data_IF_396530827023
#
_entry.id   IF_396530827023
#
_cell.length_a   1.000
_cell.length_b   1.000
_cell.length_c   1.000
_cell.angle_alpha   90.00
_cell.angle_beta   90.00
_cell.angle_gamma   90.00
#
_symmetry.space_group_name_H-M   'P 1'
#
loop_
_entity.id
_entity.type
_entity.pdbx_description
1 polymer ?
#
# COMPACT_ATOMS: atom_id res chain seq x y z
N UNK A 1 21.79 -4.34 -26.28
CA UNK A 1 19.92 -3.79 -26.13
C UNK A 1 20.35 -2.15 -25.43
N UNK A 2 19.50 -1.24 -26.08
CA UNK A 2 19.64 0.19 -25.38
C UNK A 2 18.72 0.15 -23.98
N UNK A 3 19.58 0.52 -23.16
CA UNK A 3 18.90 0.89 -21.51
C UNK A 3 18.20 1.62 -21.55
N UNK A 4 16.99 1.32 -21.97
CA UNK A 4 15.50 2.17 -21.97
C UNK A 4 15.17 2.61 -20.41
N UNK A 5 16.12 3.03 -19.47
CA UNK A 5 16.44 3.50 -18.12
C UNK A 5 15.59 4.63 -18.03
N UNK A 6 14.78 4.86 -17.32
CA UNK A 6 14.12 6.22 -17.58
C UNK A 6 13.71 6.61 -15.63
N UNK A 7 13.33 7.30 -15.20
CA UNK A 7 12.77 8.00 -14.47
C UNK A 7 11.33 8.56 -14.80
N UNK A 8 10.80 7.75 -13.40
CA UNK A 8 9.25 7.64 -13.58
C UNK A 8 8.70 7.90 -12.33
N UNK A 9 7.06 8.37 -12.36
CA UNK A 9 6.16 7.53 -10.95
C UNK A 9 5.57 7.05 -11.37
N UNK A 10 5.14 5.79 -10.07
CA UNK A 10 4.05 4.77 -10.52
C UNK A 10 3.36 5.42 -9.29
N UNK A 11 2.20 5.27 -10.02
CA UNK A 11 0.43 5.80 -9.27
C UNK A 11 0.26 4.67 -8.38
N UNK A 12 0.19 4.10 -7.33
CA UNK A 12 -0.49 3.13 -6.35
C UNK A 12 -2.37 3.78 -6.25
N UNK A 13 -3.53 3.28 -6.76
CA UNK A 13 -4.83 3.46 -6.11
C UNK A 13 -5.60 2.46 -5.56
N UNK A 14 -5.51 2.69 -4.12
CA UNK A 14 -6.35 1.58 -3.39
C UNK A 14 -7.93 1.90 -3.22
N UNK A 15 -8.91 1.57 -3.69
CA UNK A 15 -10.26 1.54 -3.66
C UNK A 15 -11.30 0.47 -3.17
N UNK A 16 -12.29 0.78 -2.90
CA UNK A 16 -12.93 0.03 -2.74
C UNK A 16 -13.78 -0.41 -3.92
N UNK A 17 -14.12 -2.04 -4.32
CA UNK A 17 -14.55 -3.02 -5.25
C UNK A 17 -15.68 -1.71 -5.65
N UNK A 18 -16.65 -1.32 -5.44
CA UNK A 18 -17.82 -0.45 -6.36
C UNK A 18 -17.25 0.87 -6.68
N UNK A 19 -16.42 1.35 -6.45
CA UNK A 19 -15.69 1.88 -7.66
C UNK A 19 -15.18 1.51 -9.19
N UNK A 20 -14.75 0.35 -8.67
CA UNK A 20 -14.17 -0.24 -10.25
C UNK A 20 -14.67 0.50 -11.48
N UNK A 21 -15.88 1.09 -11.94
CA UNK A 21 -16.48 1.02 -13.01
C UNK A 21 -16.28 2.83 -13.11
N UNK A 22 -15.99 3.45 -12.04
CA UNK A 22 -16.19 4.81 -12.05
C UNK A 22 -14.46 5.21 -11.79
N UNK A 23 -13.75 4.38 -11.44
CA UNK A 23 -11.77 4.14 -11.68
C UNK A 23 -11.82 4.20 -13.34
N UNK A 24 -12.49 2.77 -14.20
CA UNK A 24 -11.91 2.68 -15.15
C UNK A 24 -12.40 4.08 -16.14
N UNK A 25 -13.57 4.27 -16.13
CA UNK A 25 -14.66 5.53 -16.47
C UNK A 25 -13.66 7.06 -17.05
N UNK A 26 -12.66 7.11 -15.61
CA UNK A 26 -12.29 8.13 -14.93
C UNK A 26 -10.36 7.91 -16.16
N UNK A 27 -9.87 6.86 -15.69
CA UNK A 27 -8.92 6.55 -16.02
C UNK A 27 -8.86 6.65 -18.10
N UNK A 28 -10.04 5.90 -18.56
CA UNK A 28 -10.14 5.91 -20.01
C UNK A 28 -10.40 7.38 -20.59
N UNK A 29 -10.69 8.33 -19.38
CA UNK A 29 -10.77 9.94 -20.07
C UNK A 29 -9.80 10.65 -20.23
N UNK A 30 -8.41 9.74 -19.14
CA UNK A 30 -7.41 10.59 -19.23
C UNK A 30 -6.30 10.03 -20.57
N UNK A 31 -6.97 9.46 -21.47
CA UNK A 31 -5.92 8.66 -22.85
C UNK A 31 -4.77 7.32 -22.15
N UNK A 32 -5.02 7.13 -21.10
CA UNK A 32 -4.14 5.94 -20.50
C UNK A 32 -4.27 4.87 -21.36
N UNK A 33 -3.37 4.10 -21.85
CA UNK A 33 -3.27 2.84 -22.78
C UNK A 33 -4.04 1.68 -22.36
N UNK A 34 -3.64 1.51 -20.87
CA UNK A 34 -4.05 0.98 -19.65
C UNK A 34 -3.87 0.93 -18.42
N UNK A 35 -4.35 -0.06 -17.69
CA UNK A 35 -3.50 0.13 -16.11
C UNK A 35 -3.60 -1.59 -15.36
N UNK A 36 -3.02 -1.69 -14.59
CA UNK A 36 -2.77 -3.10 -13.94
C UNK A 36 -3.74 -2.74 -12.67
N UNK A 37 -4.62 -4.26 -12.57
CA UNK A 37 -5.67 -4.52 -11.47
C UNK A 37 -5.14 -4.88 -10.34
N UNK A 38 -5.21 -5.39 -9.18
CA UNK A 38 -5.05 -6.47 -8.66
C UNK A 38 -6.38 -6.33 -7.44
N UNK A 39 -6.84 -7.67 -7.45
CA UNK A 39 -7.76 -7.83 -6.36
C UNK A 39 -7.23 -7.79 -4.98
N UNK A 40 -7.79 -7.26 -3.92
CA UNK A 40 -7.54 -6.95 -2.70
C UNK A 40 -8.94 -7.03 -1.74
N UNK A 41 -9.06 -6.80 -0.72
CA UNK A 41 -9.34 -6.76 0.85
C UNK A 41 -8.82 -5.90 1.49
N UNK A 42 -9.58 -4.40 2.06
CA UNK A 42 -9.94 -3.54 3.25
C UNK A 42 -10.16 -3.81 4.45
N UNK A 43 -9.10 -4.11 4.90
CA UNK A 43 -9.72 -4.49 6.28
C UNK A 43 -9.74 -3.08 7.18
N UNK A 44 -11.15 -3.54 7.91
CA UNK A 44 -11.67 -2.12 8.86
C UNK A 44 -11.88 -2.69 10.29
N UNK A 45 -11.93 -1.47 11.39
CA UNK A 45 -12.50 -1.85 12.46
C UNK A 45 -13.81 -2.01 12.77
N UNK A 46 -14.53 -2.95 13.17
CA UNK A 46 -15.71 -2.79 13.23
C UNK A 46 -16.58 -2.39 14.76
N UNK A 47 -16.90 -1.85 15.16
CA UNK A 47 -17.68 -1.55 16.48
C UNK A 47 -19.43 -1.79 16.59
N UNK A 48 -19.16 -3.33 17.23
CA UNK A 48 -20.94 -3.85 17.27
C UNK A 48 -21.36 -3.15 18.67
N UNK A 49 -22.51 -2.60 18.44
CA UNK A 49 -23.01 -2.41 19.79
C UNK A 49 -23.79 -3.87 20.22
N UNK A 50 -23.27 -4.32 21.79
CA UNK A 50 -23.97 -5.32 22.32
C UNK A 50 -25.78 -5.68 22.33
N UNK A 51 -26.00 -6.60 21.74
CA UNK A 51 -27.66 -6.72 22.24
C UNK A 51 -27.72 -6.49 23.79
N UNK A 52 -28.59 -5.84 24.75
CA UNK A 52 -28.84 -5.85 26.05
C UNK A 52 -28.27 -4.62 26.97
N UNK A 53 -28.06 -3.58 26.36
CA UNK A 53 -27.65 -2.51 27.35
C UNK A 53 -26.18 -2.70 28.26
N UNK A 54 -25.21 -3.84 28.01
CA UNK A 54 -24.30 -4.01 28.85
C UNK A 54 -22.82 -3.58 27.81
N UNK A 55 -22.05 -2.80 28.30
CA UNK A 55 -21.27 -2.53 27.38
C UNK A 55 -20.42 -3.20 27.36
N UNK A 56 -20.44 -4.27 26.60
CA UNK A 56 -19.09 -4.90 25.81
C UNK A 56 -19.15 -4.76 24.53
N UNK A 57 -18.57 -3.51 24.34
CA UNK A 57 -17.59 -3.30 22.87
C UNK A 57 -17.38 -4.21 22.29
N UNK A 58 -17.55 -5.23 21.32
CA UNK A 58 -16.83 -5.93 21.50
C UNK A 58 -16.28 -5.22 19.88
N UNK A 59 -15.13 -5.10 19.55
CA UNK A 59 -14.36 -4.99 18.48
C UNK A 59 -14.43 -6.03 17.85
N UNK A 60 -14.56 -5.82 15.95
CA UNK A 60 -14.74 -6.73 15.26
C UNK A 60 -13.74 -6.14 13.80
N UNK A 61 -13.52 -7.19 13.19
CA UNK A 61 -12.86 -6.80 11.65
C UNK A 61 -14.40 -7.08 10.81
N UNK A 62 -13.82 -6.24 9.49
CA UNK A 62 -14.68 -6.27 8.75
C UNK A 62 -13.73 -6.30 7.15
N UNK A 63 -13.91 -7.54 6.87
CA UNK A 63 -13.10 -6.91 5.00
C UNK A 63 -14.47 -6.94 4.26
N UNK A 64 -13.57 -5.37 3.29
CA UNK A 64 -14.32 -5.09 2.30
C UNK A 64 -13.61 -5.32 1.02
N UNK A 65 -14.58 -5.85 0.00
CA UNK A 65 -13.61 -5.86 -1.60
C UNK A 65 -12.92 -4.47 -1.92
N UNK A 66 -11.81 -4.88 -2.60
CA UNK A 66 -11.17 -3.60 -2.92
C UNK A 66 -10.23 -4.16 -3.71
N UNK A 67 -9.60 -3.15 -4.71
CA UNK A 67 -8.52 -3.06 -5.82
C UNK A 67 -7.74 -2.54 -5.75
N UNK A 68 -6.47 -2.70 -6.19
CA UNK A 68 -5.35 -2.21 -5.78
C UNK A 68 -4.72 -1.82 -7.80
N UNK A 69 -4.62 -0.65 -8.12
CA UNK A 69 -4.40 -0.10 -9.72
C UNK A 69 -2.70 0.64 -9.66
N UNK A 70 -2.70 0.34 -10.77
CA UNK A 70 -1.02 0.47 -10.62
C UNK A 70 -0.73 1.12 -12.52
N UNK A 71 -0.30 2.56 -12.50
CA UNK A 71 -0.03 2.63 -13.20
C UNK A 71 1.14 3.50 -13.49
N UNK A 72 2.48 3.35 -14.56
CA UNK A 72 3.37 4.61 -14.44
C UNK A 72 3.13 5.78 -15.11
N UNK A 73 3.81 6.97 -15.05
CA UNK A 73 3.74 8.13 -15.43
C UNK A 73 5.00 8.66 -15.35
N UNK A 74 4.95 9.57 -16.42
CA UNK A 74 6.39 10.82 -15.98
C UNK A 74 6.18 11.65 -14.60
N UNK A 75 6.97 11.87 -14.22
CA UNK A 75 7.27 12.81 -12.90
C UNK A 75 6.02 13.57 -12.38
N UNK A 76 6.85 14.87 -13.48
CA UNK A 76 5.72 15.72 -13.37
C UNK A 76 4.03 15.63 -13.31
N UNK A 77 3.88 14.49 -14.37
CA UNK A 77 2.62 14.05 -14.43
C UNK A 77 1.63 13.37 -12.83
N UNK A 78 2.61 13.50 -11.84
CA UNK A 78 2.38 12.42 -10.82
C UNK A 78 1.14 13.09 -9.77
N UNK A 79 1.54 14.14 -9.99
CA UNK A 79 0.33 15.51 -8.50
C UNK A 79 -0.40 15.49 -8.84
N UNK A 80 -0.36 16.23 -10.87
CA UNK A 80 -1.67 16.51 -11.34
C UNK A 80 -2.89 15.54 -11.19
N UNK A 81 -2.01 14.11 -11.69
CA UNK A 81 -2.95 12.75 -11.71
C UNK A 81 -3.70 12.44 -10.59
N UNK A 82 -2.89 12.34 -9.40
CA UNK A 82 -3.19 12.39 -8.00
C UNK A 82 -4.17 13.38 -8.11
N UNK A 83 -4.43 14.59 -7.98
CA UNK A 83 -5.37 15.43 -7.62
C UNK A 83 -6.65 15.28 -8.41
N UNK A 84 -6.39 14.68 -9.40
CA UNK A 84 -7.17 14.80 -10.84
C UNK A 84 -8.53 13.26 -10.27
N UNK A 85 -7.47 12.25 -9.97
CA UNK A 85 -8.35 11.35 -9.68
C UNK A 85 -8.56 11.52 -8.09
N UNK A 86 -8.11 11.68 -6.91
CA UNK A 86 -8.74 12.11 -5.76
C UNK A 86 -9.96 13.06 -5.65
N UNK A 87 -9.96 13.49 -6.81
CA UNK A 87 -11.44 14.57 -6.76
C UNK A 87 -11.92 13.85 -7.69
N UNK A 88 -12.31 13.38 -9.14
CA UNK A 88 -12.59 12.14 -10.18
C UNK A 88 -13.97 11.00 -9.36
N UNK A 89 -13.09 10.74 -7.89
CA UNK A 89 -13.64 9.46 -7.19
C UNK A 89 -13.90 9.22 -5.68
N UNK A 90 -13.98 11.16 -5.54
CA UNK A 90 -14.45 11.78 -4.12
C UNK A 90 -13.42 10.53 -3.13
N UNK A 91 -12.13 10.52 -3.04
CA UNK A 91 -10.98 9.85 -2.16
C UNK A 91 -11.23 10.53 -1.00
N UNK A 92 -11.71 11.75 -0.64
CA UNK A 92 -12.05 12.76 0.52
C UNK A 92 -13.08 12.01 1.30
N UNK A 93 -14.06 11.27 1.03
CA UNK A 93 -14.75 10.55 1.40
C UNK A 93 -14.30 9.38 1.98
N UNK A 94 -14.35 8.82 3.77
CA UNK A 94 -13.90 7.86 4.62
C UNK A 94 -14.72 6.58 3.80
N UNK A 95 -13.66 5.46 3.07
CA UNK A 95 -14.28 4.76 2.63
C UNK A 95 -13.71 4.49 1.44
N UNK A 96 -13.38 5.29 0.66
CA UNK A 96 -13.33 5.34 -0.54
C UNK A 96 -12.05 4.82 -1.41
N UNK A 97 -10.89 5.05 -0.60
CA UNK A 97 -9.50 4.28 -0.74
C UNK A 97 -8.61 5.48 -0.32
N UNK A 98 -7.13 5.19 -1.30
CA UNK A 98 -6.27 5.75 -0.85
C UNK A 98 -5.43 5.51 -2.02
N UNK A 99 -4.57 6.75 -2.00
CA UNK A 99 -3.59 6.91 -3.66
C UNK A 99 -2.49 7.38 -2.86
N UNK A 100 -1.34 6.79 -3.99
CA UNK A 100 0.30 7.53 -4.01
C UNK A 100 0.74 7.54 -5.31
N UNK A 101 2.23 8.11 -5.04
CA UNK A 101 2.72 7.94 -6.00
C UNK A 101 4.39 8.12 -5.48
N UNK A 102 4.99 6.80 -5.99
CA UNK A 102 6.42 6.78 -5.65
C UNK A 102 7.16 7.03 -6.91
N UNK A 103 8.29 7.43 -6.46
CA UNK A 103 9.51 7.77 -7.58
C UNK A 103 10.10 6.28 -8.19
N UNK A 104 10.13 6.01 -9.49
CA UNK A 104 10.66 4.49 -9.83
C UNK A 104 11.16 4.64 -10.88
N UNK A 105 12.46 4.19 -10.71
CA UNK A 105 13.17 3.99 -12.06
C UNK A 105 12.76 2.82 -12.99
N UNK A 106 12.20 2.62 -14.07
CA UNK A 106 11.63 2.16 -15.07
C UNK A 106 12.23 1.60 -16.08
N UNK A 107 12.21 0.54 -16.30
CA UNK A 107 12.59 -0.24 -17.61
C UNK A 107 12.20 -0.72 -18.20
N UNK A 108 11.17 -0.08 -19.34
CA UNK A 108 10.49 -0.57 -20.25
C UNK A 108 10.77 -0.47 -21.90
N UNK A 109 10.29 -1.17 -22.37
CA UNK A 109 9.89 -0.51 -24.11
C UNK A 109 9.58 0.68 -24.85
N UNK A 110 8.02 0.79 -23.82
CA UNK A 110 7.03 1.36 -24.17
C UNK A 110 7.69 2.76 -23.67
N UNK A 111 6.74 3.89 -24.53
CA UNK A 111 6.53 5.11 -24.09
C UNK A 111 5.83 5.40 -22.91
N UNK A 112 6.47 6.38 -21.91
CA UNK A 112 5.16 6.54 -20.78
C UNK A 112 4.10 7.25 -21.49
N UNK A 113 2.92 7.13 -20.67
CA UNK A 113 1.83 8.34 -21.43
C UNK A 113 1.94 9.67 -21.38
N UNK A 114 1.81 9.72 -21.75
CA UNK A 114 1.55 11.61 -22.13
C UNK A 114 0.66 12.31 -21.52
N UNK A 115 0.30 12.51 -20.56
CA UNK A 115 -1.10 13.11 -20.04
C UNK A 115 -0.71 14.55 -19.26
N UNK A 116 -2.04 15.50 -20.47
CA UNK A 116 -1.55 16.67 -20.00
C UNK A 116 -2.81 16.88 -19.46
N UNK A 117 -2.50 17.56 -17.94
CA UNK A 117 -2.82 18.19 -16.69
C UNK A 117 -2.83 19.38 -16.15
N UNK A 118 -3.56 20.39 -16.01
CA UNK A 118 -3.55 21.29 -15.18
C UNK A 118 -2.74 21.07 -13.80
N UNK A 119 -1.48 21.59 -13.67
CA UNK A 119 -0.50 21.85 -12.71
C UNK A 119 -1.96 22.09 -11.77
N UNK A 120 -1.81 21.71 -10.63
CA UNK A 120 -3.21 22.09 -9.04
C UNK A 120 -2.18 22.29 -8.21
N UNK A 121 -2.36 23.19 -7.36
CA UNK A 121 -1.65 23.09 -5.94
C UNK A 121 -3.01 22.45 -4.99
N UNK A 122 -2.40 21.24 -4.02
CA UNK A 122 -3.46 20.58 -3.33
C UNK A 122 -2.91 20.43 -1.58
N UNK A 123 -3.96 21.42 -0.82
CA UNK A 123 -3.54 21.20 0.49
C UNK A 123 -3.65 20.08 1.10
N UNK A 124 -4.19 19.18 0.49
CA UNK A 124 -4.64 17.89 1.03
C UNK A 124 -4.12 16.82 0.50
N UNK A 125 -2.92 16.98 -0.40
CA UNK A 125 -1.82 15.94 -0.59
C UNK A 125 -0.19 16.07 0.28
N UNK A 126 -0.63 14.30 0.94
CA UNK A 126 0.72 14.76 2.16
C UNK A 126 1.76 14.22 1.05
N UNK A 127 3.29 15.02 1.96
CA UNK A 127 4.65 14.76 0.87
C UNK A 127 5.20 13.80 1.83
N UNK A 128 4.97 14.19 3.47
CA UNK A 128 5.77 12.85 4.60
C UNK A 128 5.28 11.48 4.63
N UNK A 129 5.39 10.81 3.51
CA UNK A 129 4.38 9.73 3.81
C UNK A 129 5.38 8.38 3.49
N UNK A 130 5.09 7.17 4.01
CA UNK A 130 5.99 5.82 4.05
C UNK A 130 4.41 4.94 3.79
N UNK A 131 5.07 3.92 2.93
CA UNK A 131 4.12 2.47 2.61
C UNK A 131 4.81 1.44 3.67
N UNK A 132 4.53 0.56 4.33
CA UNK A 132 5.05 -0.06 4.97
C UNK A 132 4.53 -1.28 4.22
N UNK A 133 4.71 -2.66 3.96
CA UNK A 133 4.70 -3.66 2.97
C UNK A 133 5.14 -4.83 4.06
N UNK A 134 3.83 -5.39 4.18
CA UNK A 134 4.67 -6.69 5.17
C UNK A 134 3.88 -8.33 4.41
N UNK A 135 4.89 -9.00 3.95
CA UNK A 135 4.87 -10.19 3.95
C UNK A 135 4.58 -11.43 4.33
N UNK A 136 3.68 -12.19 4.36
CA UNK A 136 2.93 -13.22 5.37
C UNK A 136 2.53 -14.27 4.95
N UNK A 137 2.77 -15.42 5.35
CA UNK A 137 1.84 -16.60 5.26
C UNK A 137 0.74 -16.45 5.59
N UNK A 138 -0.31 -16.98 4.47
CA UNK A 138 -2.01 -16.64 4.82
C UNK A 138 -2.49 -17.38 6.09
N UNK A 139 -1.52 -18.47 6.74
CA UNK A 139 -2.26 -19.17 8.32
C UNK A 139 -2.35 -18.12 9.07
N UNK A 140 -2.84 -17.04 9.08
CA UNK A 140 -2.83 -16.43 10.16
C UNK A 140 -1.99 -14.95 10.39
N UNK A 141 -0.69 -14.99 9.53
CA UNK A 141 0.03 -13.69 9.70
C UNK A 141 -0.38 -12.39 9.84
N UNK A 142 -0.84 -12.41 8.49
CA UNK A 142 -1.38 -11.06 7.89
C UNK A 142 -2.71 -10.45 8.58
N UNK A 143 -3.48 -11.37 9.20
CA UNK A 143 -4.01 -10.85 10.36
C UNK A 143 -3.57 -10.14 11.68
N UNK A 144 -2.55 -10.62 12.07
CA UNK A 144 -1.81 -10.41 13.15
C UNK A 144 -1.45 -8.63 12.60
N UNK A 145 -0.91 -8.63 11.65
CA UNK A 145 -0.22 -7.28 10.80
C UNK A 145 -1.23 -6.49 11.01
N UNK A 146 -2.32 -6.61 10.54
CA UNK A 146 -3.78 -5.67 10.08
C UNK A 146 -4.45 -5.35 11.30
N UNK A 147 -4.59 -6.60 12.63
CA UNK A 147 -4.72 -6.35 13.77
C UNK A 147 -4.41 -5.07 14.47
N UNK A 148 -2.66 -5.08 14.48
CA UNK A 148 -1.77 -4.54 15.12
C UNK A 148 -1.98 -3.41 14.55
N UNK A 149 -2.43 -2.88 13.11
CA UNK A 149 -2.05 -1.25 12.58
C UNK A 149 -3.28 -0.91 12.62
N UNK A 150 -4.40 -1.68 12.56
CA UNK A 150 -5.74 -0.74 13.12
C UNK A 150 -6.04 -0.81 14.75
N UNK A 151 -5.53 -1.66 15.77
CA UNK A 151 -5.38 -1.07 17.01
C UNK A 151 -4.86 0.16 17.49
N UNK A 152 -3.36 0.31 16.97
CA UNK A 152 -2.80 1.83 16.63
C UNK A 152 -2.84 2.77 16.27
N UNK A 153 -4.09 2.73 15.36
CA UNK A 153 -4.94 3.70 14.48
C UNK A 153 -3.54 4.54 13.28
N UNK A 154 -3.12 3.07 12.93
CA UNK A 154 -2.19 3.52 12.18
C UNK A 154 -2.69 3.95 10.79
N UNK A 155 -3.39 3.73 9.84
CA UNK A 155 -4.28 3.46 8.89
C UNK A 155 -5.30 2.69 8.46
N UNK A 156 -5.62 2.43 7.13
CA UNK A 156 -6.11 1.03 6.59
C UNK A 156 -5.82 0.35 6.20
N UNK A 157 -5.48 -0.98 6.59
CA UNK A 157 -4.83 -1.84 5.85
C UNK A 157 -5.66 -2.48 4.77
N UNK A 158 -4.09 -2.77 3.54
CA UNK A 158 -4.91 -3.14 2.38
C UNK A 158 -4.23 -3.99 1.68
N UNK A 159 -4.93 -5.26 2.04
CA UNK A 159 -4.16 -6.81 1.61
C UNK A 159 -4.48 -7.72 0.33
N UNK A 160 -3.77 -7.90 -0.39
CA UNK A 160 -3.97 -8.72 -1.20
C UNK A 160 -3.05 -10.17 -1.35
N UNK A 161 -3.02 -11.00 -1.90
CA UNK A 161 -2.74 -12.26 -1.95
C UNK A 161 -1.55 -12.20 -3.34
N UNK A 162 -0.73 -13.46 -2.82
CA UNK A 162 0.63 -13.36 -3.24
C UNK A 162 0.90 -14.70 -3.29
N UNK A 163 2.08 -15.37 -4.09
CA UNK A 163 2.48 -17.25 -4.11
C UNK A 163 3.95 -16.75 -4.13
N UNK A 164 4.47 -16.71 -2.51
CA UNK A 164 6.10 -16.38 -2.36
C UNK A 164 6.76 -17.87 -2.96
N UNK A 165 7.77 -17.59 -3.61
CA UNK A 165 8.77 -18.42 -3.89
C UNK A 165 10.51 -18.24 -3.60
N UNK A 166 11.36 -19.24 -2.78
CA UNK A 166 12.07 -18.96 -2.00
C UNK A 166 12.90 -20.19 -2.02
N UNK A 167 14.50 -20.19 -2.04
CA UNK A 167 15.23 -21.07 -1.79
C UNK A 167 14.85 -22.37 -1.21
N UNK A 168 13.92 -21.96 0.04
CA UNK A 168 13.56 -23.37 0.79
C UNK A 168 12.34 -24.60 0.04
N UNK A 169 11.75 -23.45 -1.12
CA UNK A 169 10.66 -24.23 -1.82
C UNK A 169 11.50 -25.28 -2.60
N UNK A 170 12.94 -25.33 -2.52
CA UNK A 170 13.87 -26.03 -3.09
C UNK A 170 14.51 -27.33 -2.67
N UNK A 171 14.12 -26.97 -1.47
CA UNK A 171 14.26 -28.14 -0.13
C UNK A 171 13.34 -28.92 0.02
N UNK A 172 12.33 -30.17 -1.45
CA UNK A 172 11.48 -30.70 -1.01
C UNK A 172 11.01 -31.30 0.43
N UNK A 173 11.47 -31.71 1.14
CA UNK A 173 10.85 -31.90 2.79
C UNK A 173 10.46 -30.61 3.87
N UNK A 174 10.92 -29.41 3.35
CA UNK A 174 10.24 -28.21 3.71
C UNK A 174 9.11 -27.84 3.08
N UNK A 175 8.75 -28.24 2.00
CA UNK A 175 7.30 -27.98 1.22
C UNK A 175 6.09 -28.41 2.20
N UNK A 176 6.54 -29.37 2.84
CA UNK A 176 5.13 -29.69 3.59
C UNK A 176 4.94 -28.85 4.88
N UNK A 177 5.39 -27.70 5.35
CA UNK A 177 5.20 -27.18 6.36
C UNK A 177 4.75 -25.50 6.26
N UNK A 178 5.06 -25.11 5.00
CA UNK A 178 5.02 -23.62 4.53
C UNK A 178 3.79 -23.43 3.70
N UNK A 179 3.22 -22.86 3.61
CA UNK A 179 2.24 -22.36 2.81
C UNK A 179 2.66 -21.55 1.52
N UNK A 180 2.52 -21.84 0.10
CA UNK A 180 2.98 -20.53 -0.15
C UNK A 180 2.69 -19.42 -1.03
N UNK A 181 1.07 -19.76 -0.27
CA UNK A 181 0.36 -18.39 -0.02
C UNK A 181 0.95 -17.14 0.59
N UNK A 182 0.95 -16.41 0.15
CA UNK A 182 1.28 -15.08 0.95
C UNK A 182 -0.09 -14.00 1.35
N UNK A 183 0.09 -13.56 2.37
CA UNK A 183 -0.63 -11.92 2.52
C UNK A 183 0.20 -10.91 1.97
N UNK A 184 -0.57 -10.19 1.30
CA UNK A 184 0.89 -8.46 1.62
C UNK A 184 -0.16 -7.94 2.26
N UNK A 185 0.07 -7.40 3.18
CA UNK A 185 -0.36 -6.10 4.05
C UNK A 185 0.34 -4.92 3.43
N UNK A 186 -0.45 -3.92 3.05
CA UNK A 186 -0.02 -2.89 2.42
C UNK A 186 -0.39 -1.38 3.38
N UNK A 187 0.42 -0.76 4.11
CA UNK A 187 0.00 0.08 5.22
C UNK A 187 0.84 1.42 5.06
N UNK A 188 0.02 2.50 4.57
CA UNK A 188 0.10 4.06 4.24
C UNK A 188 -0.10 4.63 5.80
N UNK A 189 1.52 5.28 6.14
CA UNK A 189 1.37 5.78 7.25
C UNK A 189 2.57 7.06 7.15
N UNK A 190 1.97 8.27 8.37
CA UNK A 190 3.00 9.32 8.07
C UNK A 190 4.50 8.94 7.90
N UNK A 191 5.51 9.10 7.67
CA UNK A 191 6.79 9.22 7.34
C UNK A 191 7.51 9.20 8.52
N UNK A 192 7.22 10.00 9.25
CA UNK A 192 7.57 10.49 11.09
C UNK A 192 7.60 9.15 11.91
N UNK A 193 6.53 8.77 11.61
CA UNK A 193 5.46 7.68 12.64
C UNK A 193 6.26 6.25 11.81
N UNK A 194 6.78 5.94 10.44
CA UNK A 194 7.07 4.47 10.12
C UNK A 194 8.20 4.25 10.65
N UNK A 195 9.13 4.12 11.07
CA UNK A 195 10.11 3.24 11.93
C UNK A 195 9.60 2.83 13.38
N UNK A 196 9.05 3.24 13.49
CA UNK A 196 8.10 3.49 15.50
C UNK A 196 7.02 2.30 14.94
N UNK A 197 6.49 2.69 14.01
CA UNK A 197 5.23 1.80 13.21
C UNK A 197 5.53 0.30 13.44
N UNK A 198 6.99 0.19 12.00
CA UNK A 198 7.42 -0.54 11.75
C UNK A 198 8.06 -1.82 12.97
N UNK A 199 8.14 -1.35 13.86
CA UNK A 199 9.32 -2.21 15.30
C UNK A 199 8.23 -2.78 16.02
N UNK A 200 6.95 -1.85 16.22
CA UNK A 200 5.72 -2.23 16.60
C UNK A 200 5.07 -3.52 15.64
N UNK A 201 4.91 -3.50 14.74
CA UNK A 201 4.78 -4.36 13.96
C UNK A 201 5.05 -5.61 13.65
N UNK A 202 6.50 -5.65 14.32
CA UNK A 202 8.00 -6.50 13.46
C UNK A 202 7.15 -7.34 15.29
N UNK A 203 7.23 -6.52 16.83
CA UNK A 203 7.03 -7.59 17.67
C UNK A 203 5.84 -7.84 18.33
N UNK A 204 4.76 -6.71 17.92
CA UNK A 204 3.63 -7.69 17.94
C UNK A 204 2.82 -8.43 17.14
N UNK A 205 2.94 -8.07 15.94
CA UNK A 205 3.12 -8.98 14.87
C UNK A 205 3.55 -10.52 14.25
N UNK A 206 4.69 -10.66 15.40
CA UNK A 206 5.55 -11.36 15.48
C UNK A 206 6.09 -11.95 14.44
N UNK A 207 6.40 -11.46 13.50
CA UNK A 207 7.31 -11.17 12.07
C UNK A 207 8.61 -11.40 12.20
N UNK A 208 9.13 -11.37 13.50
CA UNK A 208 10.48 -11.93 13.89
C UNK A 208 11.14 -13.34 14.52
N UNK A 209 9.52 -13.93 14.35
CA UNK A 209 9.78 -15.29 14.36
C UNK A 209 9.69 -16.39 13.49
N UNK A 210 10.59 -17.68 13.28
CA UNK A 210 10.68 -18.12 12.20
C UNK A 210 9.39 -18.39 11.34
N UNK A 211 9.21 -17.86 10.05
CA UNK A 211 8.22 -18.47 9.16
C UNK A 211 7.44 -17.01 9.40
N UNK A 212 7.41 -16.12 10.19
CA UNK A 212 6.44 -14.75 10.56
C UNK A 212 6.49 -13.77 9.39
N UNK A 213 7.19 -13.99 8.47
CA UNK A 213 7.66 -13.52 7.22
C UNK A 213 8.59 -12.06 7.07
N UNK A 214 8.59 -10.74 5.88
CA UNK A 214 8.90 -10.26 5.65
C UNK A 214 8.39 -8.59 6.10
N UNK A 215 8.78 -8.01 6.19
CA UNK A 215 8.63 -6.48 6.42
C UNK A 215 9.63 -5.40 6.27
N UNK A 216 8.82 -4.60 4.75
CA UNK A 216 10.25 -3.30 4.84
C UNK A 216 9.10 -2.26 4.84
N UNK A 217 9.61 -0.71 4.38
CA UNK A 217 9.09 0.42 4.20
C UNK A 217 9.34 0.82 3.08
N UNK A 218 8.71 1.73 2.40
CA UNK A 218 9.29 2.12 0.53
C UNK A 218 9.08 3.95 1.10
N UNK A 219 9.61 4.97 0.25
CA UNK A 219 9.09 6.44 1.05
C UNK A 219 8.12 6.63 -0.42
N UNK A 220 6.75 7.29 -0.06
CA UNK A 220 5.96 8.09 -1.22
C UNK A 220 5.58 9.46 -1.12
N UNK A 221 6.09 9.72 -2.53
CA UNK A 221 6.31 11.05 -2.83
C UNK A 221 5.34 11.83 -2.56
N UNK A 222 4.10 11.98 -2.63
CA UNK A 222 2.94 12.37 -2.64
C UNK A 222 1.20 11.40 -2.39
N UNK A 223 0.61 11.68 -1.51
CA UNK A 223 -0.57 10.69 -1.49
C UNK A 223 -1.31 11.52 -0.66
N UNK A 224 -2.52 10.58 -0.25
CA UNK A 224 -4.03 10.76 0.87
C UNK A 224 -4.66 9.00 1.37
N UNK A 225 -4.42 9.24 2.11
CA UNK A 225 -4.72 8.46 3.29
C UNK A 225 -5.96 8.18 3.03
N UNK A 226 -6.68 6.92 2.89
CA UNK A 226 -8.21 6.87 2.99
C UNK A 226 -8.49 7.48 4.58
N UNK A 227 -9.50 8.51 4.75
CA UNK A 227 -9.97 9.10 5.95
C UNK A 227 -11.03 8.03 6.84
N UNK A 228 -10.01 7.89 8.00
CA UNK A 228 -10.59 6.82 8.93
C UNK A 228 -12.46 7.06 9.49
N UNK A 229 -13.06 6.10 8.94
CA UNK A 229 -14.46 5.97 9.18
C UNK A 229 -14.55 5.90 10.46
N UNK A 230 -14.82 6.53 11.35
CA UNK A 230 -15.03 5.72 13.06
C UNK A 230 -17.18 5.67 12.90
N UNK A 231 -17.22 4.14 13.03
CA UNK A 231 -18.57 4.11 13.28
C UNK A 231 -18.74 3.71 14.66
N UNK A 232 -19.65 4.71 15.14
CA UNK A 232 -20.12 4.44 16.47
C UNK A 232 -20.35 5.56 17.06
N UNK A 233 -21.39 6.16 18.53
CA UNK A 233 -21.37 7.25 18.66
C UNK A 233 -20.23 7.60 19.79
N UNK A 234 -19.55 8.34 19.12
CA UNK A 234 -18.70 9.46 19.84
C UNK A 234 -18.84 10.73 19.46
N UNK A 235 -20.21 11.24 20.39
CA UNK A 235 -20.56 12.49 19.92
C UNK A 235 -19.18 13.79 20.28
N UNK A 236 -18.42 12.99 21.52
CA UNK A 236 -17.45 14.47 21.57
C UNK A 236 -15.79 13.83 22.27
N UNK A 237 -15.46 12.45 21.47
CA UNK A 237 -14.23 12.23 21.49
C UNK A 237 -13.51 12.18 20.27
N UNK A 238 -12.24 13.60 20.74
CA UNK A 238 -11.25 13.72 19.50
C UNK A 238 -10.66 12.30 19.02
N UNK A 239 -10.30 11.99 18.31
CA UNK A 239 -9.60 10.88 17.62
C UNK A 239 -8.13 11.05 18.12
N UNK A 240 -7.47 10.13 17.95
CA UNK A 240 -5.99 9.80 18.04
C UNK A 240 -5.47 10.85 17.00
N UNK A 241 -5.41 10.56 16.05
CA UNK A 241 -5.19 11.77 14.87
C UNK A 241 -5.53 13.06 15.41
N UNK A 242 -6.42 12.97 15.77
CA UNK A 242 -7.18 14.82 15.99
C UNK A 242 -6.66 15.19 17.43
N UNK A 243 -5.92 14.39 18.15
CA UNK A 243 -5.16 14.73 19.76
C UNK A 243 -3.52 15.40 18.84
N UNK A 244 -3.70 14.22 18.23
CA UNK A 244 -2.01 13.71 17.84
C UNK A 244 -2.00 15.60 16.70
N UNK A 245 -2.59 15.75 15.90
CA UNK A 245 -2.22 16.99 15.48
C UNK A 245 -2.50 18.25 16.17
N UNK A 246 -3.52 17.96 17.42
CA UNK A 246 -3.55 19.49 18.34
C UNK A 246 -2.38 19.27 18.81
N UNK A 247 -1.70 18.23 19.35
CA UNK A 247 -0.68 18.53 20.10
C UNK A 247 0.45 19.15 19.33
N UNK A 248 0.80 18.39 18.09
CA UNK A 248 1.79 19.04 16.81
C UNK A 248 1.50 20.44 16.64
N UNK A 249 0.13 21.20 16.76
CA UNK A 249 -0.20 22.71 16.41
C UNK A 249 0.47 23.26 17.66
N UNK A 250 -0.25 22.59 19.05
CA UNK A 250 0.20 23.38 20.39
C UNK A 250 2.02 23.91 20.82
N UNK A 251 2.74 21.86 20.33
CA UNK A 251 3.94 22.73 20.12
C UNK A 251 4.78 23.01 19.01
N UNK A 252 4.42 23.23 18.02
CA UNK A 252 4.65 23.54 16.99
C UNK A 252 6.06 22.47 16.55
N UNK A 253 6.07 21.14 16.80
CA UNK A 253 6.95 20.12 16.56
C UNK A 253 6.12 18.88 16.96
N UNK A 254 6.14 18.21 16.28
CA UNK A 254 6.55 16.48 16.26
C UNK A 254 7.47 15.91 16.93
N UNK A 255 8.26 16.37 17.67
CA UNK A 255 9.68 15.70 18.33
C UNK A 255 9.28 15.03 19.47
N UNK A 256 7.68 15.59 20.36
CA UNK A 256 7.28 15.13 21.19
C UNK A 256 6.99 13.43 21.33
N UNK A 257 6.48 12.88 19.72
CA UNK A 257 6.30 11.59 19.56
C UNK A 257 7.38 10.95 19.66
N UNK A 258 8.53 11.26 19.53
CA UNK A 258 9.83 10.54 19.72
C UNK A 258 10.05 9.84 21.13
N UNK A 259 9.58 10.93 21.96
CA UNK A 259 9.76 10.10 23.24
C UNK A 259 8.32 9.34 23.90
N UNK A 260 7.08 9.88 23.30
CA UNK A 260 6.17 8.40 23.86
C UNK A 260 6.78 7.50 23.11
N UNK A 261 6.99 7.14 22.07
CA UNK A 261 7.23 5.66 21.73
C UNK A 261 8.77 5.29 21.78
N UNK A 262 9.46 6.01 22.88
CA UNK A 262 10.61 5.46 23.58
C UNK A 262 11.80 5.07 21.91
N UNK A 263 11.78 5.99 21.37
CA UNK A 263 12.59 6.44 20.60
C UNK A 263 14.10 7.13 20.67
N UNK A 264 14.53 7.05 21.78
CA UNK A 264 15.59 7.97 22.35
C UNK A 264 16.91 7.48 20.99
N UNK A 265 17.42 8.76 20.84
CA UNK A 265 18.50 8.88 19.96
C UNK A 265 17.87 8.78 18.16
N UNK A 266 17.34 9.44 17.52
CA UNK A 266 17.43 9.79 16.35
C UNK A 266 17.64 10.85 16.04
N UNK A 267 19.14 11.32 16.04
CA UNK A 267 19.54 12.65 15.40
C UNK A 267 18.50 13.31 14.46
N UNK A 268 18.94 14.77 14.16
CA UNK A 268 17.82 15.67 13.41
C UNK A 268 18.00 15.58 12.09
N UNK A 269 18.62 14.35 11.28
CA UNK A 269 18.84 14.01 10.05
C UNK A 269 18.06 12.89 9.52
N UNK A 270 17.21 12.34 10.48
CA UNK A 270 16.52 11.17 10.29
C UNK A 270 15.41 11.65 9.37
N UNK A 271 14.90 12.98 8.40
CA UNK A 271 14.00 12.82 7.52
C UNK A 271 14.39 11.78 6.01
N UNK A 272 15.70 11.67 6.22
CA UNK A 272 16.16 10.70 5.47
C UNK A 272 16.24 9.34 5.89
N UNK A 273 15.36 8.57 5.61
CA UNK A 273 15.49 6.71 6.16
C UNK A 273 16.48 6.29 4.86
N UNK A 274 17.85 6.09 5.50
CA UNK A 274 18.62 5.19 4.66
C UNK A 274 18.13 4.40 4.16
N UNK A 275 17.38 3.91 2.87
CA UNK A 275 17.12 2.88 2.21
C UNK A 275 18.23 1.56 1.73
N UNK A 276 18.57 0.60 2.38
CA UNK A 276 19.49 0.47 2.14
C UNK A 276 19.61 -0.64 0.81
N UNK A 277 18.17 -1.11 0.89
CA UNK A 277 17.58 -2.50 -0.49
C UNK A 277 17.05 -1.81 -1.63
N UNK A 278 17.10 -2.35 -2.29
CA UNK A 278 15.18 -2.10 -3.80
C UNK A 278 14.21 -3.05 -3.67
N UNK A 279 13.20 -2.66 -3.52
CA UNK A 279 12.24 -3.15 -4.59
C UNK A 279 12.51 -3.44 -5.49
N UNK A 280 12.15 -4.52 -6.50
CA UNK A 280 12.29 -4.59 -7.81
C UNK A 280 10.55 -5.10 -8.42
N UNK A 281 9.94 -4.90 -9.08
CA UNK A 281 8.66 -5.51 -9.27
C UNK A 281 9.29 -5.49 -10.92
N UNK A 282 8.50 -6.62 -11.26
CA UNK A 282 8.61 -7.32 -12.46
C UNK A 282 7.22 -7.22 -12.93
N UNK A 283 6.46 -6.84 -14.01
CA UNK A 283 5.60 -7.19 -14.54
C UNK A 283 5.32 -8.20 -15.90
N UNK A 284 4.95 -9.42 -16.02
CA UNK A 284 5.15 -10.76 -16.90
C UNK A 284 3.52 -10.99 -17.51
N UNK A 285 3.58 -11.53 -18.86
CA UNK A 285 2.31 -11.94 -19.40
C UNK A 285 2.37 -13.69 -18.07
N UNK A 286 1.08 -14.05 -18.10
CA UNK A 286 1.18 -15.49 -17.31
C UNK A 286 2.12 -16.81 -18.03
N UNK A 287 2.69 -17.12 -17.25
CA UNK A 287 3.51 -18.62 -17.20
C UNK A 287 4.67 -17.77 -17.88
N UNK A 288 5.16 -16.44 -17.73
CA UNK A 288 6.46 -16.04 -17.18
C UNK A 288 7.44 -16.00 -16.31
N UNK A 289 6.26 -15.72 -15.29
CA UNK A 289 6.93 -15.61 -14.02
C UNK A 289 8.04 -16.38 -13.66
N UNK A 290 7.76 -18.01 -13.71
CA UNK A 290 8.97 -18.67 -13.31
C UNK A 290 10.39 -18.47 -13.88
N UNK A 291 10.35 -18.19 -15.11
CA UNK A 291 11.59 -17.71 -15.45
C UNK A 291 11.86 -16.79 -15.42
N UNK A 292 11.52 -15.38 -14.82
CA UNK A 292 12.16 -14.67 -14.13
C UNK A 292 12.15 -14.36 -12.45
N UNK A 293 11.74 -15.22 -11.82
CA UNK A 293 12.46 -15.66 -10.43
C UNK A 293 13.41 -16.63 -10.27
N UNK A 294 13.89 -17.25 -11.06
CA UNK A 294 14.89 -18.21 -11.68
C UNK A 294 16.06 -17.27 -11.71
N UNK A 295 15.57 -15.99 -12.47
CA UNK A 295 17.17 -15.47 -13.03
C UNK A 295 17.46 -14.30 -11.84
N UNK A 296 16.16 -13.75 -11.19
CA UNK A 296 16.43 -12.76 -9.70
C UNK A 296 17.14 -13.91 -9.03
N UNK A 297 16.69 -15.10 -8.47
CA UNK A 297 17.74 -15.78 -7.84
C UNK A 297 18.84 -16.28 -7.87
N UNK A 298 19.05 -16.29 -9.52
CA UNK A 298 20.35 -16.58 -9.61
C UNK A 298 21.51 -15.54 -9.77
N UNK A 299 20.89 -13.92 -9.81
CA UNK A 299 21.48 -12.60 -9.58
C UNK A 299 21.72 -12.53 -7.90
N UNK A 300 20.78 -13.31 -7.06
CA UNK A 300 21.33 -13.38 -5.32
C UNK A 300 19.83 -12.54 -4.88
N UNK A 301 19.01 -12.39 -5.61
CA UNK A 301 17.98 -12.28 -4.94
C UNK A 301 17.54 -13.44 -3.96
N UNK A 302 17.26 -13.22 -2.58
CA UNK A 302 16.97 -14.30 -1.60
C UNK A 302 15.38 -15.00 -1.85
N UNK A 303 14.26 -14.47 -2.19
CA UNK A 303 13.22 -14.56 -2.83
C UNK A 303 12.51 -13.58 -3.53
N UNK A 304 11.02 -14.08 -3.68
CA UNK A 304 10.25 -13.52 -4.70
C UNK A 304 8.44 -13.76 -4.39
N UNK A 305 7.80 -12.44 -5.01
CA UNK A 305 6.47 -12.99 -4.38
C UNK A 305 5.61 -12.52 -6.06
N UNK A 306 4.73 -13.32 -5.93
CA UNK A 306 4.40 -13.59 -7.27
C UNK A 306 2.91 -13.88 -7.21
N UNK A 307 2.10 -11.86 -7.59
CA UNK A 307 0.89 -11.32 -7.79
C UNK A 307 0.27 -11.33 -8.85
N UNK A 308 -0.78 -12.02 -8.82
CA UNK A 308 -2.02 -11.93 -10.38
C UNK A 308 -2.44 -10.73 -10.53
N UNK A 309 -2.28 -10.17 -11.71
CA UNK A 309 -2.69 -9.31 -12.06
C UNK A 309 -3.52 -9.21 -13.43
N UNK A 310 -4.51 -8.44 -13.63
CA UNK A 310 -5.24 -7.88 -14.64
C UNK A 310 -4.39 -6.61 -15.59
N UNK A 311 -4.27 -7.12 -16.29
CA UNK A 311 -4.14 -5.72 -17.72
C UNK A 311 -5.91 -5.08 -18.20
N UNK A 312 -6.38 -3.63 -17.67
CA UNK A 312 -7.26 -2.94 -18.08
C UNK A 312 -6.76 -2.32 -19.47
N UNK A 313 -7.19 -2.58 -20.10
CA UNK A 313 -7.15 -2.24 -21.62
C UNK A 313 -8.17 -0.49 -22.00
N UNK A 314 -7.67 0.53 -21.32
CA UNK A 314 -8.56 1.49 -21.56
C UNK A 314 -8.56 2.38 -22.78
N UNK A 315 -8.13 1.68 -24.08
CA UNK A 315 -8.10 2.80 -25.27
C UNK A 315 -7.45 1.38 -26.22
N UNK A 316 -7.92 1.64 -27.88
CA UNK A 316 -7.67 0.55 -29.15
C UNK A 316 -8.63 -0.07 -29.11
N UNK A 317 -8.33 -1.40 -29.49
CA UNK A 317 -9.34 -2.37 -30.37
C UNK A 317 -9.53 -3.64 -29.27
N UNK A 318 -8.68 -3.49 -28.14
CA UNK A 318 -8.87 -3.90 -26.60
C UNK A 318 -9.53 -3.46 -25.34
N UNK A 319 -9.99 -2.09 -26.08
CA UNK A 319 -10.65 -1.38 -24.84
C UNK A 319 -11.62 -2.01 -24.25
N UNK A 320 -12.11 -2.11 -22.92
CA UNK A 320 -13.20 -2.93 -22.01
C UNK A 320 -12.49 -4.48 -21.77
N UNK A 321 -11.65 -4.68 -22.20
CA UNK A 321 -10.86 -6.16 -22.16
C UNK A 321 -10.00 -5.80 -20.75
N UNK A 322 -9.99 -6.83 -20.05
CA UNK A 322 -9.19 -7.35 -19.22
C UNK A 322 -8.78 -8.98 -19.38
N UNK A 323 -7.32 -9.22 -19.20
CA UNK A 323 -6.26 -10.00 -19.60
C UNK A 323 -5.35 -10.40 -18.36
N UNK A 324 -5.46 -11.57 -17.99
CA UNK A 324 -4.39 -11.89 -16.30
C UNK A 324 -3.22 -12.07 -16.63
N UNK A 325 -2.71 -11.62 -15.99
CA UNK A 325 -0.72 -11.40 -15.96
C UNK A 325 0.14 -11.77 -14.97
#
# INVERSE_FOLDING_TARGET
MPNNRREAARITLMTHHGLSDRVVELLSSLNLPAVLAENARCVRQNVKAGYWGFSSLRMGFSDAASEIYRLTVKRESAVPLLCRLIEGLELRTPGRGAIYAQNVEEISQRDLPDIELEQVKSDWLLSDLALITGIQTKSGGGENLYKVALKLGAGVPVVGIGIGTGIRDRLGLLRITISPEKELVHLMVPGHDANGLQRLLIEEGHVDRPGGGFLYQTPIQAGMVDPLLRIGRQEHAASIEQIIAAIDDLKKSTAWRKRFFGVEDISDNASVANFTHREISFFCYEGQSDNLVEAAMQAGAAGATVSRLRTLYLQGADAGKSISC
#
